data_IF_126978312363
#
_entry.id   IF_126978312363
#
_cell.length_a   1.000
_cell.length_b   1.000
_cell.length_c   1.000
_cell.angle_alpha   90.00
_cell.angle_beta   90.00
_cell.angle_gamma   90.00
#
_symmetry.space_group_name_H-M   'P 1'
#
loop_
_entity.id
_entity.type
_entity.pdbx_description
1 polymer ?
#
# COMPACT_ATOMS: atom_id res chain seq x y z
N UNK A 1 9.91 -15.04 2.47
CA UNK A 1 10.67 -13.62 3.60
C UNK A 1 11.41 -14.40 4.86
N UNK A 2 12.40 -14.90 4.59
CA UNK A 2 13.52 -15.20 5.59
C UNK A 2 13.97 -13.79 6.16
N UNK A 3 13.80 -13.83 7.37
CA UNK A 3 14.95 -12.74 8.03
C UNK A 3 14.38 -11.23 7.84
N UNK A 4 12.93 -10.86 7.44
CA UNK A 4 12.54 -10.02 7.10
C UNK A 4 11.73 -9.24 8.85
N UNK A 5 11.03 -9.79 9.23
CA UNK A 5 10.47 -9.89 10.60
C UNK A 5 10.17 -10.98 11.24
N UNK A 6 9.77 -10.90 12.47
CA UNK A 6 9.07 -11.80 13.28
C UNK A 6 8.06 -12.12 13.00
N UNK A 7 7.18 -13.50 13.38
CA UNK A 7 6.00 -13.82 12.91
C UNK A 7 5.64 -14.49 13.79
N UNK A 8 4.27 -14.48 14.64
CA UNK A 8 3.60 -15.50 15.41
C UNK A 8 3.30 -16.78 14.78
N UNK A 9 3.47 -16.88 13.19
CA UNK A 9 3.14 -18.08 12.50
C UNK A 9 1.87 -18.45 11.66
N UNK A 10 0.90 -17.22 12.09
CA UNK A 10 -0.15 -16.95 11.30
C UNK A 10 -0.62 -16.86 10.38
N UNK A 11 -1.64 -18.05 9.28
CA UNK A 11 -1.38 -18.10 7.88
C UNK A 11 -2.60 -16.93 7.48
N UNK A 12 -2.50 -16.49 6.73
CA UNK A 12 -3.65 -15.19 6.07
C UNK A 12 -5.05 -15.61 6.12
N UNK A 13 -5.42 -17.22 6.34
CA UNK A 13 -7.03 -17.07 6.25
C UNK A 13 -7.50 -16.93 7.45
N UNK A 14 -6.45 -18.02 8.65
CA UNK A 14 -7.12 -17.50 10.24
C UNK A 14 -6.86 -16.39 11.09
N UNK A 15 -5.96 -15.34 10.20
CA UNK A 15 -5.40 -14.11 10.67
C UNK A 15 -7.19 -12.92 10.13
N UNK A 16 -7.25 -13.35 9.18
CA UNK A 16 -8.45 -12.48 8.61
C UNK A 16 -9.67 -12.66 9.16
N UNK A 17 -9.76 -14.44 9.73
CA UNK A 17 -11.33 -14.46 10.34
C UNK A 17 -11.13 -13.84 11.78
N UNK A 18 -9.79 -14.08 12.61
CA UNK A 18 -9.80 -13.42 13.39
C UNK A 18 -10.04 -11.66 13.78
N UNK A 19 -9.66 -11.57 12.71
CA UNK A 19 -10.00 -9.84 12.25
C UNK A 19 -11.38 -9.76 12.03
N UNK A 20 -11.99 -10.15 11.68
CA UNK A 20 -13.69 -10.32 11.53
C UNK A 20 -14.53 -10.35 12.61
N UNK A 21 -13.94 -11.37 13.19
CA UNK A 21 -14.16 -11.93 14.64
C UNK A 21 -14.30 -10.86 15.56
N UNK A 22 -13.03 -9.80 15.73
CA UNK A 22 -12.63 -8.72 16.61
C UNK A 22 -13.56 -7.59 16.19
N UNK A 23 -14.08 -7.40 14.96
CA UNK A 23 -14.64 -6.40 14.57
C UNK A 23 -16.12 -6.75 15.06
N UNK A 24 -16.86 -7.61 14.52
CA UNK A 24 -17.90 -7.82 14.69
C UNK A 24 -18.16 -7.88 16.69
N UNK A 25 -17.15 -8.15 17.62
CA UNK A 25 -17.40 -7.87 18.65
C UNK A 25 -17.24 -6.65 19.24
N UNK A 26 -16.20 -5.50 18.79
CA UNK A 26 -16.11 -4.53 19.32
C UNK A 26 -16.14 -3.33 18.26
N UNK A 27 -16.69 -3.49 16.70
CA UNK A 27 -16.99 -2.40 16.18
C UNK A 27 -15.85 -2.22 14.95
N UNK A 28 -15.97 -1.35 14.51
CA UNK A 28 -14.89 -1.24 13.43
C UNK A 28 -14.55 -0.38 13.50
N UNK A 29 -12.73 0.21 13.34
CA UNK A 29 -12.28 2.07 14.02
C UNK A 29 -13.08 2.62 12.73
N UNK A 30 -13.26 3.37 13.32
CA UNK A 30 -13.71 4.72 12.63
C UNK A 30 -12.95 5.27 11.77
N UNK A 31 -12.83 6.08 10.83
CA UNK A 31 -11.99 6.68 9.87
C UNK A 31 -10.60 7.40 10.64
N UNK A 32 -11.29 8.40 11.72
CA UNK A 32 -10.62 9.11 12.44
C UNK A 32 -9.47 8.64 13.36
N UNK A 33 -9.97 6.87 13.72
CA UNK A 33 -9.17 5.80 14.52
C UNK A 33 -8.21 5.72 13.74
N UNK A 34 -8.19 5.53 12.62
CA UNK A 34 -7.38 4.11 11.65
C UNK A 34 -6.02 4.73 11.39
N UNK A 35 -5.76 6.08 11.53
CA UNK A 35 -3.74 5.95 11.82
C UNK A 35 -3.61 6.02 13.02
N UNK A 36 -3.72 6.08 13.82
CA UNK A 36 -3.74 5.37 15.42
C UNK A 36 -3.32 3.95 15.52
N UNK A 37 -4.56 3.50 15.05
CA UNK A 37 -4.63 1.63 14.74
C UNK A 37 -3.40 1.40 14.24
N UNK A 38 -3.19 1.52 12.94
CA UNK A 38 -2.31 1.37 11.72
C UNK A 38 -0.84 1.32 12.43
N UNK A 39 -0.56 3.21 12.92
CA UNK A 39 0.68 3.05 13.70
C UNK A 39 0.83 2.05 14.60
N UNK A 40 0.19 1.93 15.58
CA UNK A 40 0.20 0.72 16.70
C UNK A 40 0.24 -0.05 16.10
N UNK A 41 0.08 -0.91 15.04
CA UNK A 41 0.48 -2.45 14.37
C UNK A 41 1.28 -1.87 13.73
N UNK A 42 2.19 -0.82 12.97
CA UNK A 42 3.39 -0.81 12.61
C UNK A 42 4.05 -0.53 13.40
N UNK A 43 3.79 -0.41 14.77
CA UNK A 43 5.10 -0.47 15.64
C UNK A 43 5.49 -2.10 16.39
N UNK A 44 4.61 -2.87 16.44
CA UNK A 44 4.36 -4.11 16.48
C UNK A 44 6.21 -4.76 15.96
N UNK A 45 6.53 -5.95 16.37
CA UNK A 45 7.53 -6.06 15.72
C UNK A 45 7.52 -7.72 15.00
N UNK A 46 5.92 -7.95 14.66
CA UNK A 46 5.40 -9.55 14.56
C UNK A 46 4.91 -9.04 12.87
N UNK A 47 4.87 -9.41 12.14
CA UNK A 47 4.67 -8.78 10.68
C UNK A 47 3.13 -9.51 10.47
N UNK A 48 2.20 -10.53 11.11
CA UNK A 48 1.11 -10.51 10.94
C UNK A 48 0.02 -9.48 11.16
N UNK A 49 0.72 -8.24 12.14
CA UNK A 49 0.02 -7.05 12.64
C UNK A 49 -0.04 -6.46 11.50
N UNK A 50 1.35 -6.28 11.09
CA UNK A 50 1.42 -5.57 9.84
C UNK A 50 0.60 -5.80 8.82
N UNK A 51 0.30 -6.98 8.46
CA UNK A 51 -0.86 -7.18 7.41
C UNK A 51 -2.40 -7.41 7.98
N UNK A 52 -2.59 -7.19 8.98
CA UNK A 52 -3.85 -6.81 9.59
C UNK A 52 -3.96 -5.70 9.30
N UNK A 53 -3.22 -4.58 9.84
CA UNK A 53 -3.62 -3.41 9.29
C UNK A 53 -3.83 -3.10 8.26
N UNK A 54 -3.55 -3.71 7.01
CA UNK A 54 -3.47 -3.59 5.59
C UNK A 54 -4.23 -4.59 5.29
N UNK A 55 -5.25 -5.06 5.93
CA UNK A 55 -6.41 -6.01 5.29
C UNK A 55 -7.50 -4.92 5.98
N UNK A 56 -7.42 -4.17 7.23
CA UNK A 56 -8.28 -3.35 8.09
C UNK A 56 -7.91 -2.35 6.62
N UNK A 57 -7.47 -1.26 6.30
CA UNK A 57 -7.49 -0.02 5.34
C UNK A 57 -7.93 -0.80 4.14
N UNK A 58 -7.83 -1.85 3.82
CA UNK A 58 -8.10 -2.32 2.82
C UNK A 58 -9.58 -2.63 2.24
N UNK A 59 -10.54 -2.96 3.78
CA UNK A 59 -11.80 -3.22 3.92
C UNK A 59 -12.48 -1.60 3.88
N UNK A 60 -12.00 -0.54 4.18
CA UNK A 60 -11.66 0.76 4.32
C UNK A 60 -11.75 2.00 3.32
N UNK A 61 -10.88 1.58 2.51
CA UNK A 61 -10.25 2.33 1.53
C UNK A 61 -11.04 3.05 0.90
N UNK A 62 -12.61 2.90 0.49
CA UNK A 62 -13.79 3.81 -0.55
C UNK A 62 -13.96 4.54 0.90
N UNK A 63 -14.08 4.66 2.19
CA UNK A 63 -14.07 5.44 3.11
C UNK A 63 -13.08 6.71 2.84
N UNK A 64 -11.73 6.09 2.37
CA UNK A 64 -10.77 7.07 2.84
C UNK A 64 -10.74 8.34 1.61
N UNK A 65 -10.01 9.39 1.64
CA UNK A 65 -9.48 10.09 0.64
C UNK A 65 -8.21 10.85 0.68
N UNK A 66 -7.84 11.73 -0.02
CA UNK A 66 -6.48 12.50 -0.28
C UNK A 66 -5.64 12.80 1.31
N UNK A 67 -6.55 13.61 1.90
CA UNK A 67 -6.24 13.65 2.95
C UNK A 67 -5.75 12.30 4.16
N UNK A 68 -5.96 11.56 3.86
CA UNK A 68 -5.07 10.45 4.63
C UNK A 68 -4.02 9.92 4.11
N UNK A 69 -3.72 10.21 2.74
CA UNK A 69 -2.36 10.02 2.03
C UNK A 69 -1.06 9.90 2.54
N UNK A 70 -1.03 11.03 3.63
CA UNK A 70 0.16 11.23 4.67
C UNK A 70 0.63 10.28 5.28
N UNK A 71 -0.30 10.04 6.41
CA UNK A 71 -0.22 8.89 7.53
C UNK A 71 -0.21 7.59 6.80
N UNK A 72 -0.48 7.38 5.75
CA UNK A 72 -0.87 5.98 4.58
C UNK A 72 0.51 5.93 4.18
N UNK A 73 0.83 6.85 3.83
CA UNK A 73 2.44 7.20 3.51
C UNK A 73 3.67 6.66 4.53
N UNK A 74 3.39 7.31 5.86
CA UNK A 74 4.18 7.06 7.12
C UNK A 74 4.12 5.20 7.44
N UNK A 75 2.93 4.60 6.63
CA UNK A 75 2.64 3.48 7.04
C UNK A 75 3.31 2.70 6.26
N UNK A 76 3.59 2.68 4.94
CA UNK A 76 4.09 2.34 3.70
C UNK A 76 5.20 2.45 3.96
N UNK A 77 6.52 3.76 4.57
CA UNK A 77 7.75 4.07 4.55
C UNK A 77 8.28 2.83 5.92
N UNK A 78 7.18 2.97 6.79
CA UNK A 78 7.65 2.02 8.12
C UNK A 78 7.84 0.91 8.07
N UNK A 79 8.64 -0.03 8.45
CA UNK A 79 9.03 -1.15 8.22
C UNK A 79 8.67 -1.90 6.69
N UNK A 80 8.83 -1.28 5.74
CA UNK A 80 8.66 -1.23 4.30
C UNK A 80 9.17 -2.62 3.58
N UNK A 81 8.40 -3.46 3.13
CA UNK A 81 8.51 -5.06 2.19
C UNK A 81 7.58 -5.10 1.54
N UNK A 82 7.87 -5.76 0.16
CA UNK A 82 7.02 -5.95 -1.04
C UNK A 82 5.32 -6.55 -0.83
N UNK A 83 5.34 -6.77 0.55
CA UNK A 83 3.97 -7.77 0.71
C UNK A 83 2.92 -6.65 1.72
N UNK A 84 3.55 -5.56 2.43
CA UNK A 84 2.75 -4.69 2.56
C UNK A 84 2.64 -3.41 2.00
N UNK A 85 3.91 -2.88 1.34
CA UNK A 85 3.94 -1.90 0.03
C UNK A 85 3.06 -2.14 -0.93
N UNK A 86 3.12 -3.41 -1.64
CA UNK A 86 2.32 -4.21 -2.79
C UNK A 86 0.69 -3.46 -2.52
N UNK A 87 0.49 -4.12 -1.42
CA UNK A 87 -1.23 -4.24 -0.52
C UNK A 87 -2.10 -2.78 -0.42
N UNK A 88 -0.85 -2.01 -0.08
CA UNK A 88 -1.24 -0.90 0.37
C UNK A 88 -1.19 0.31 -1.17
N UNK A 89 -0.48 0.16 -2.12
CA UNK A 89 -0.29 0.88 -3.52
C UNK A 89 -1.47 0.40 -4.38
N UNK A 90 -2.15 -1.32 -4.20
CA UNK A 90 -2.67 -1.39 -5.46
C UNK A 90 -4.03 -1.06 -4.75
N UNK A 91 -4.24 -1.77 -3.64
CA UNK A 91 -5.83 -1.87 -3.01
C UNK A 91 -6.11 -0.62 -1.87
N UNK A 92 -5.58 -0.02 -1.51
CA UNK A 92 -5.63 1.48 -0.50
C UNK A 92 -5.22 2.83 -1.58
N UNK A 93 -3.77 3.13 -1.88
CA UNK A 93 -3.73 4.24 -2.66
C UNK A 93 -4.47 4.43 -3.68
N UNK A 94 -4.17 2.93 -4.41
CA UNK A 94 -4.74 2.94 -6.15
C UNK A 94 -6.60 3.33 -6.02
N UNK A 95 -7.11 2.93 -4.55
CA UNK A 95 -8.71 3.32 -4.43
C UNK A 95 -8.84 4.42 -3.87
N UNK A 96 -8.19 5.32 -3.47
CA UNK A 96 -8.30 6.56 -3.11
C UNK A 96 -8.04 7.13 -4.84
N UNK A 97 -6.85 7.10 -5.26
CA UNK A 97 -6.39 8.05 -5.91
C UNK A 97 -7.44 7.89 -7.12
N UNK A 98 -8.30 6.76 -7.77
CA UNK A 98 -9.21 6.58 -8.80
C UNK A 98 -10.32 7.17 -8.47
N UNK A 99 -10.54 7.88 -7.19
CA UNK A 99 -11.90 8.29 -6.48
C UNK A 99 -11.38 9.90 -6.65
N UNK A 100 -10.20 9.80 -6.77
CA UNK A 100 -9.95 11.56 -6.50
C UNK A 100 -8.86 11.99 -7.53
N UNK A 101 -9.02 12.06 -9.05
CA UNK A 101 -7.96 11.72 -9.56
C UNK A 101 -7.19 13.13 -9.75
N UNK A 102 -7.54 14.05 -9.28
CA UNK A 102 -7.15 15.36 -9.19
C UNK A 102 -6.13 15.36 -7.97
N UNK A 103 -5.77 14.18 -6.73
CA UNK A 103 -4.65 14.34 -6.25
C UNK A 103 -3.83 13.92 -6.82
N UNK A 104 -3.70 12.76 -7.94
CA UNK A 104 -2.84 12.18 -8.57
C UNK A 104 -1.04 12.79 -8.72
N UNK A 105 -1.51 13.67 -9.71
CA UNK A 105 -0.29 14.78 -10.15
C UNK A 105 0.89 15.02 -9.03
N UNK A 106 -0.13 15.34 -7.80
CA UNK A 106 0.67 15.89 -6.44
C UNK A 106 1.90 14.90 -5.97
N UNK A 107 0.95 13.59 -5.74
CA UNK A 107 1.07 12.60 -4.81
C UNK A 107 2.33 11.46 -5.82
N UNK A 108 1.79 11.18 -6.96
CA UNK A 108 2.78 11.02 -7.98
C UNK A 108 4.36 11.31 -8.42
N UNK A 109 4.21 13.00 -8.31
CA UNK A 109 5.24 13.58 -8.31
C UNK A 109 6.13 13.24 -6.92
N UNK A 110 5.57 13.54 -6.05
CA UNK A 110 5.99 13.21 -4.69
C UNK A 110 6.83 11.61 -4.25
N UNK A 111 6.06 10.76 -5.22
CA UNK A 111 6.92 9.32 -5.05
C UNK A 111 7.75 9.06 -5.55
N UNK A 112 7.40 9.31 -6.30
CA UNK A 112 8.24 9.03 -7.69
C UNK A 112 9.53 9.70 -8.27
N UNK A 113 9.51 10.88 -7.50
CA UNK A 113 11.06 11.61 -7.50
C UNK A 113 11.91 10.92 -6.03
N UNK A 114 10.81 10.13 -5.40
CA UNK A 114 11.33 10.00 -3.77
C UNK A 114 12.59 9.68 -3.78
N UNK A 115 13.56 9.51 -3.26
CA UNK A 115 15.01 8.93 -2.26
C UNK A 115 14.96 7.46 -1.80
N UNK A 116 12.90 7.10 -1.80
CA UNK A 116 12.84 6.09 -0.96
C UNK A 116 12.17 4.85 -2.22
N UNK A 117 13.07 3.92 -2.24
CA UNK A 117 12.70 2.86 -3.10
C UNK A 117 10.97 2.03 -3.38
N UNK A 118 10.82 2.07 -1.92
CA UNK A 118 9.22 1.80 -2.17
C UNK A 118 8.33 2.79 -2.18
N UNK A 119 8.55 4.14 -1.93
CA UNK A 119 7.32 5.44 -2.75
C UNK A 119 7.61 5.55 -4.31
N UNK A 120 9.04 5.26 -5.01
CA UNK A 120 8.84 5.00 -6.62
C UNK A 120 8.40 3.78 -6.74
N UNK A 121 8.29 2.75 -6.05
CA UNK A 121 7.33 1.68 -6.38
C UNK A 121 6.21 1.54 -6.28
N UNK A 122 5.94 2.16 -5.43
CA UNK A 122 4.10 2.97 -5.33
C UNK A 122 4.10 3.52 -6.25
N UNK A 123 4.65 4.56 -6.82
CA UNK A 123 4.30 5.50 -7.84
C UNK A 123 4.09 4.42 -8.86
N UNK A 124 4.94 3.14 -9.30
CA UNK A 124 4.34 2.09 -10.69
C UNK A 124 3.44 1.15 -10.32
N UNK A 125 2.58 1.53 -9.05
CA UNK A 125 2.49 -0.04 -8.83
C UNK A 125 0.55 0.64 -8.70
N UNK A 126 0.51 1.94 -8.07
CA UNK A 126 -0.98 2.09 -7.91
C UNK A 126 -2.08 1.84 -8.72
N UNK A 127 -1.69 2.43 -9.85
CA UNK A 127 -2.85 2.11 -11.20
C UNK A 127 -3.23 0.45 -11.07
N UNK A 128 -2.13 -0.79 -10.67
CA UNK A 128 -2.48 -2.16 -11.39
C UNK A 128 -3.83 -2.68 -11.10
N UNK A 129 -4.58 -2.33 -10.64
CA UNK A 129 -6.02 -2.73 -10.33
C UNK A 129 -7.02 -2.17 -11.34
N UNK A 130 -6.65 -0.93 -11.91
CA UNK A 130 -7.70 0.00 -12.82
C UNK A 130 -7.85 -0.69 -13.85
N UNK A 131 -7.43 -1.95 -14.61
CA UNK A 131 -7.86 -2.23 -16.12
C UNK A 131 -7.34 -1.42 -16.88
N UNK A 132 -8.96 -1.13 -17.85
CA UNK A 132 -9.21 -0.31 -18.84
C UNK A 132 -9.04 1.26 -18.87
N UNK A 133 -9.12 1.45 -17.22
CA UNK A 133 -8.65 2.83 -16.51
C UNK A 133 -7.93 3.71 -16.57
N UNK A 134 -6.80 2.42 -16.48
CA UNK A 134 -5.27 2.99 -16.27
C UNK A 134 -4.57 3.92 -17.40
N UNK A 135 -3.96 4.62 -16.90
CA UNK A 135 -3.54 6.32 -17.54
C UNK A 135 -2.05 5.74 -18.01
N UNK A 136 -2.16 5.22 -18.93
CA UNK A 136 -1.03 4.40 -19.96
C UNK A 136 0.28 5.10 -19.85
N UNK A 137 0.45 6.48 -20.22
CA UNK A 137 1.05 7.76 -20.28
C UNK A 137 1.44 7.93 -19.20
N UNK A 138 0.72 8.53 -17.87
CA UNK A 138 1.70 8.22 -16.70
C UNK A 138 2.40 7.06 -16.41
N UNK A 139 1.70 6.03 -16.37
CA UNK A 139 2.41 4.43 -16.00
C UNK A 139 3.95 4.44 -16.71
N UNK A 140 3.85 4.75 -18.26
CA UNK A 140 4.84 4.58 -19.06
C UNK A 140 6.51 5.77 -18.56
N UNK A 141 5.83 6.95 -18.41
CA UNK A 141 6.29 8.00 -17.93
C UNK A 141 7.15 7.79 -16.27
N UNK A 142 6.51 6.80 -15.30
CA UNK A 142 7.05 6.69 -14.40
C UNK A 142 7.85 5.49 -14.48
N UNK A 143 7.92 4.81 -15.74
CA UNK A 143 8.67 3.86 -15.54
C UNK A 143 10.09 3.70 -16.34
N UNK A 144 9.70 5.31 -17.13
CA UNK A 144 11.12 5.82 -18.12
C UNK A 144 11.95 6.17 -16.91
N UNK A 145 11.55 6.97 -16.01
CA UNK A 145 12.33 7.73 -15.16
C UNK A 145 12.99 6.20 -14.16
N UNK A 146 13.00 5.44 -14.05
CA UNK A 146 13.57 4.74 -13.46
C UNK A 146 13.48 3.00 -14.32
N UNK A 147 13.66 3.32 -15.41
CA UNK A 147 13.78 2.08 -16.62
C UNK A 147 15.22 1.73 -16.36
N UNK A 148 16.46 2.60 -16.23
CA UNK A 148 17.78 2.25 -15.75
C UNK A 148 18.40 1.78 -14.44
N UNK A 149 17.21 1.61 -13.61
CA UNK A 149 17.45 1.67 -11.89
C UNK A 149 17.43 -0.30 -12.02
N UNK A 150 18.76 -0.25 -11.35
CA UNK A 150 19.18 -1.93 -11.23
C UNK A 150 18.20 -2.52 -9.65
N UNK A 151 17.61 -1.89 -8.79
CA UNK A 151 17.33 -2.14 -7.83
C UNK A 151 16.38 -3.28 -7.92
N UNK A 152 15.86 -4.31 -7.69
CA UNK A 152 15.27 -5.91 -7.51
C UNK A 152 14.01 -5.80 -7.55
N UNK A 153 13.81 -4.84 -6.41
CA UNK A 153 11.72 -4.47 -6.36
C UNK A 153 11.45 -3.80 -7.19
N UNK A 154 11.98 -2.80 -7.80
CA UNK A 154 11.49 -1.87 -8.57
C UNK A 154 11.43 -2.48 -9.87
N UNK A 155 12.62 -2.98 -10.61
CA UNK A 155 12.54 -4.17 -11.64
C UNK A 155 11.43 -4.93 -11.74
N UNK A 156 11.17 -5.44 -10.58
CA UNK A 156 9.89 -6.45 -10.77
C UNK A 156 8.48 -5.79 -10.30
N UNK A 157 8.65 -4.29 -9.79
CA UNK A 157 6.91 -3.64 -9.92
C UNK A 157 6.64 -3.11 -11.23
N UNK A 158 8.12 -2.81 -12.22
CA UNK A 158 8.12 -2.83 -13.82
C UNK A 158 7.21 -3.44 -14.66
N UNK A 159 8.18 -4.95 -14.13
CA UNK A 159 7.82 -6.20 -15.25
C UNK A 159 6.29 -6.58 -14.44
N UNK A 160 5.84 -6.14 -13.32
CA UNK A 160 4.36 -7.06 -12.70
C UNK A 160 3.54 -5.66 -13.56
N UNK A 161 3.87 -4.01 -13.52
CA UNK A 161 2.63 -3.22 -14.11
C UNK A 161 2.45 -3.71 -15.76
N UNK A 162 3.39 -3.94 -16.26
CA UNK A 162 3.64 -3.78 -17.70
C UNK A 162 2.76 -5.26 -18.07
N UNK A 163 2.94 -6.02 -17.48
CA UNK A 163 1.37 -7.63 -17.36
C UNK A 163 0.30 -7.23 -17.18
N UNK A 164 0.13 -6.39 -16.45
CA UNK A 164 -1.21 -6.32 -16.15
C UNK A 164 -2.15 -5.69 -16.61
#
# INVERSE_FOLDING_TARGET
MKGVAPFFGIKAGPRRELLKEHMAANGVPTVDELPTVVRDAFTCQERELHHTAVDLLTKQARKLGPEQLPWIEDALTAKSWWDTVDALATHVIGTILKRHPEAIPTWNERWITSADLWLNRTAILFQNRWKADTDLDLLFTNIDRHAARQEFFLRKAIGWALRE
#
